data_IF_220116849909
#
_entry.id   IF_220116849909
#
_cell.length_a   1.000
_cell.length_b   1.000
_cell.length_c   1.000
_cell.angle_alpha   90.00
_cell.angle_beta   90.00
_cell.angle_gamma   90.00
#
_symmetry.space_group_name_H-M   'P 1'
#
loop_
_entity.id
_entity.type
_entity.pdbx_description
1 polymer ?
#
# COMPACT_ATOMS: atom_id res chain seq x y z
N UNK A 1 43.97 -18.01 7.26
CA UNK A 1 42.66 -18.06 7.03
C UNK A 1 42.40 -17.44 5.71
N UNK A 2 41.67 -18.28 4.56
CA UNK A 2 41.12 -17.56 3.41
C UNK A 2 40.10 -17.41 3.80
N UNK A 3 39.54 -15.54 3.93
CA UNK A 3 38.48 -15.07 4.00
C UNK A 3 37.52 -14.98 2.62
N UNK A 4 37.00 -16.12 2.43
CA UNK A 4 36.03 -16.02 0.78
C UNK A 4 35.11 -14.90 0.95
N UNK A 5 35.58 -13.73 0.19
CA UNK A 5 34.72 -12.61 -0.11
C UNK A 5 33.85 -12.89 -0.83
N UNK A 6 32.41 -13.06 -0.47
CA UNK A 6 30.99 -12.91 -1.54
C UNK A 6 31.00 -11.01 -1.51
N UNK A 7 31.38 -10.99 -2.83
CA UNK A 7 30.88 -9.48 -3.38
C UNK A 7 29.44 -9.09 -3.09
N UNK A 8 28.58 -10.27 -3.01
CA UNK A 8 26.86 -9.29 -2.45
C UNK A 8 26.48 -10.32 -1.36
N UNK A 9 26.07 -9.52 -0.14
CA UNK A 9 25.17 -9.95 1.09
C UNK A 9 24.02 -10.36 0.36
N UNK A 10 23.43 -11.76 0.68
CA UNK A 10 22.31 -12.37 0.67
C UNK A 10 21.57 -11.51 1.78
N UNK A 11 20.35 -10.95 0.82
CA UNK A 11 19.53 -10.36 1.84
C UNK A 11 18.45 -11.79 2.03
N UNK A 12 17.86 -12.37 3.48
CA UNK A 12 17.17 -13.10 3.95
C UNK A 12 16.04 -12.50 4.56
N UNK A 13 15.98 -11.16 4.43
CA UNK A 13 15.00 -10.09 5.52
C UNK A 13 14.01 -9.29 4.48
N UNK A 14 14.36 -8.57 3.81
CA UNK A 14 13.39 -8.31 2.73
C UNK A 14 13.12 -8.75 1.55
N UNK A 15 11.50 -8.44 1.45
CA UNK A 15 11.17 -9.04 -0.20
C UNK A 15 10.43 -7.91 -0.84
N UNK A 16 10.44 -7.68 -2.45
CA UNK A 16 10.26 -6.47 -2.93
C UNK A 16 8.54 -6.80 -2.87
N UNK A 17 7.77 -5.89 -1.94
CA UNK A 17 6.39 -5.89 -2.42
C UNK A 17 5.83 -5.85 -4.07
N UNK A 18 5.18 -6.80 -4.44
CA UNK A 18 4.28 -6.44 -5.76
C UNK A 18 3.41 -5.30 -6.50
N UNK A 19 3.00 -5.23 -4.72
CA UNK A 19 1.79 -3.89 -4.97
C UNK A 19 2.39 -2.65 -5.35
N UNK A 20 3.51 -2.58 -4.24
CA UNK A 20 4.27 -0.95 -4.46
C UNK A 20 5.37 -1.20 -5.19
N UNK A 21 5.62 -1.99 -5.79
CA UNK A 21 6.41 -1.70 -6.90
C UNK A 21 5.65 -1.45 -8.61
N UNK A 22 4.36 -2.21 -8.15
CA UNK A 22 3.27 -2.07 -9.66
C UNK A 22 2.80 -0.79 -9.45
N UNK A 23 2.55 0.01 -8.09
CA UNK A 23 1.93 1.80 -7.96
C UNK A 23 3.21 2.63 -8.27
N UNK A 24 4.45 2.31 -7.91
CA UNK A 24 5.41 3.19 -8.41
C UNK A 24 5.64 2.85 -9.61
N UNK A 25 5.36 2.43 -10.80
CA UNK A 25 5.90 2.04 -12.07
C UNK A 25 4.48 2.38 -12.99
N UNK A 26 3.17 2.31 -12.26
CA UNK A 26 2.60 2.38 -13.09
C UNK A 26 1.37 3.97 -13.02
N UNK A 27 1.33 4.06 -11.46
CA UNK A 27 0.23 5.00 -11.04
C UNK A 27 1.61 6.08 -10.84
N UNK A 28 2.60 6.45 -10.31
CA UNK A 28 3.30 7.50 -9.81
C UNK A 28 3.57 8.77 -10.45
N UNK A 29 2.76 9.57 -9.50
CA UNK A 29 2.87 11.39 -9.94
C UNK A 29 3.80 12.00 -9.18
N UNK A 30 4.51 12.80 -9.37
CA UNK A 30 5.70 13.90 -9.10
C UNK A 30 4.63 14.58 -8.14
N UNK A 31 5.40 14.90 -6.66
CA UNK A 31 4.76 16.06 -6.01
C UNK A 31 6.10 16.94 -5.80
N UNK A 32 5.33 18.43 -6.35
CA UNK A 32 6.19 19.27 -6.96
C UNK A 32 6.19 20.44 -5.50
N UNK A 33 5.02 20.39 -4.62
CA UNK A 33 4.97 21.16 -3.43
C UNK A 33 3.71 21.52 -3.50
N UNK A 34 3.04 22.19 -2.18
CA UNK A 34 1.84 22.13 -1.89
C UNK A 34 1.67 21.95 -0.68
N UNK A 35 0.37 22.28 0.15
CA UNK A 35 -0.45 22.07 1.63
C UNK A 35 -0.77 20.90 1.71
N UNK A 36 -1.31 20.08 0.57
CA UNK A 36 -2.41 19.19 0.41
C UNK A 36 -2.75 19.13 -0.56
N UNK A 37 -2.93 17.69 -1.31
CA UNK A 37 -2.94 16.87 -2.41
C UNK A 37 -4.71 16.97 -2.62
N UNK A 38 -5.07 17.49 -3.74
CA UNK A 38 -6.67 17.72 -3.69
C UNK A 38 -7.08 16.85 -5.11
N UNK A 39 -7.51 16.23 -4.88
CA UNK A 39 -8.42 15.06 -5.99
C UNK A 39 -9.66 15.20 -6.26
N UNK A 40 -10.36 15.85 -7.27
CA UNK A 40 -11.58 15.70 -7.67
C UNK A 40 -12.18 14.67 -8.11
N UNK A 41 -13.57 14.47 -7.77
CA UNK A 41 -14.74 13.43 -8.12
C UNK A 41 -16.09 14.12 -8.41
N UNK A 42 -16.80 13.44 -9.16
CA UNK A 42 -17.98 13.78 -9.20
C UNK A 42 -18.70 12.69 -8.79
N UNK A 43 -19.77 13.05 -8.02
CA UNK A 43 -20.89 12.42 -6.49
C UNK A 43 -22.26 12.06 -7.33
N UNK A 44 -22.71 13.15 -7.74
CA UNK A 44 -24.06 13.05 -8.26
C UNK A 44 -24.22 13.68 -10.01
N UNK A 45 -25.59 13.67 -10.51
CA UNK A 45 -25.40 13.98 -12.19
C UNK A 45 -25.88 15.33 -12.19
N UNK A 46 -25.90 16.02 -13.04
CA UNK A 46 -26.78 16.99 -13.43
C UNK A 46 -28.14 16.95 -14.01
N UNK A 47 -29.13 17.81 -13.66
CA UNK A 47 -30.15 17.71 -13.88
C UNK A 47 -31.24 17.57 -15.10
N UNK A 48 -31.88 16.76 -15.85
CA UNK A 48 -31.93 16.96 -16.80
C UNK A 48 -32.97 15.55 -17.01
N UNK A 49 -33.64 15.43 -18.04
CA UNK A 49 -34.24 13.70 -18.67
C UNK A 49 -35.21 14.39 -19.87
N UNK A 50 -36.07 13.45 -20.43
CA UNK A 50 -36.75 13.81 -21.75
C UNK A 50 -37.88 14.64 -21.04
N UNK A 51 -38.44 15.41 -21.71
CA UNK A 51 -39.60 16.83 -21.79
C UNK A 51 -40.82 16.61 -22.43
N UNK A 52 -41.77 17.32 -22.25
CA UNK A 52 -43.02 17.13 -23.11
C UNK A 52 -42.75 18.56 -23.42
N UNK A 53 -43.04 18.85 -24.69
CA UNK A 53 -43.37 20.18 -25.46
C UNK A 53 -44.47 21.17 -24.57
N UNK A 54 -43.83 22.26 -24.47
CA UNK A 54 -44.52 23.50 -23.81
C UNK A 54 -44.50 23.24 -22.30
N UNK A 55 -43.32 22.14 -21.58
CA UNK A 55 -42.90 22.28 -20.55
C UNK A 55 -41.40 22.87 -20.01
N UNK A 56 -41.18 24.09 -19.03
CA UNK A 56 -40.52 24.80 -18.53
C UNK A 56 -39.41 23.43 -17.90
N UNK A 57 -38.26 24.31 -17.73
CA UNK A 57 -36.90 23.42 -17.60
C UNK A 57 -36.78 23.67 -16.01
N UNK A 58 -36.04 22.85 -15.02
CA UNK A 58 -35.43 23.17 -14.16
C UNK A 58 -34.03 23.81 -14.29
N UNK A 59 -33.70 24.58 -14.01
CA UNK A 59 -32.47 25.47 -14.55
C UNK A 59 -31.32 25.41 -13.04
N UNK A 60 -32.62 24.65 -11.98
CA UNK A 60 -31.45 24.67 -10.73
C UNK A 60 -29.93 24.09 -10.74
N UNK A 61 -28.94 24.86 -10.49
CA UNK A 61 -27.47 24.28 -10.87
C UNK A 61 -26.91 23.54 -9.07
N UNK A 62 -27.02 22.21 -9.50
CA UNK A 62 -26.63 21.69 -8.46
C UNK A 62 -25.27 21.41 -8.26
N UNK A 63 -24.96 21.34 -7.51
CA UNK A 63 -23.51 21.09 -6.88
C UNK A 63 -23.08 19.07 -6.97
N UNK A 64 -22.28 18.83 -7.82
CA UNK A 64 -21.79 17.63 -8.28
C UNK A 64 -20.52 17.25 -8.23
N UNK A 65 -19.28 18.18 -7.94
CA UNK A 65 -18.13 18.50 -7.69
C UNK A 65 -17.69 18.13 -6.01
N UNK A 66 -17.18 17.10 -5.89
CA UNK A 66 -16.61 17.65 -4.63
C UNK A 66 -14.91 17.39 -4.74
N UNK A 67 -13.98 17.83 -3.60
CA UNK A 67 -12.47 17.66 -3.96
C UNK A 67 -11.89 16.66 -2.49
N UNK A 68 -11.45 15.45 -2.56
CA UNK A 68 -10.92 15.21 -1.23
C UNK A 68 -9.72 15.73 -1.01
N UNK A 69 -9.31 15.80 -0.14
CA UNK A 69 -7.93 16.25 0.29
C UNK A 69 -6.77 15.25 1.06
N UNK A 70 -5.74 15.22 0.81
CA UNK A 70 -4.46 14.46 1.10
C UNK A 70 -3.41 15.14 2.17
N UNK A 71 -2.70 15.14 2.88
CA UNK A 71 -1.96 15.56 2.99
C UNK A 71 -0.19 14.62 3.14
N UNK A 72 0.60 14.99 2.70
CA UNK A 72 2.07 14.18 2.63
C UNK A 72 2.50 13.69 3.84
N UNK A 73 2.53 12.53 3.90
CA UNK A 73 3.24 11.83 4.80
C UNK A 73 4.73 11.75 4.66
N UNK A 74 5.67 11.60 5.42
CA UNK A 74 7.32 11.94 5.75
C UNK A 74 7.72 10.44 6.47
N UNK A 75 9.00 10.14 5.60
CA UNK A 75 8.99 8.35 5.94
C UNK A 75 10.96 9.00 6.14
N UNK A 76 11.22 7.67 7.29
CA UNK A 76 12.77 8.43 7.22
C UNK A 76 13.28 7.03 7.91
N UNK A 77 14.54 7.19 8.01
CA UNK A 77 15.51 5.72 7.96
C UNK A 77 16.91 6.64 8.46
N UNK A 78 17.54 5.76 9.81
CA UNK A 78 18.46 7.04 10.13
C UNK A 78 19.69 5.65 10.04
N UNK A 79 20.80 5.86 9.04
CA UNK A 79 21.92 5.14 9.08
C UNK A 79 23.67 5.79 10.36
N UNK A 80 23.29 5.50 10.91
CA UNK A 80 24.39 5.69 12.11
C UNK A 80 25.78 4.55 12.05
N UNK A 81 26.98 5.10 11.94
CA UNK A 81 28.17 4.68 11.65
C UNK A 81 29.26 4.57 12.63
N UNK A 82 30.22 4.01 13.20
CA UNK A 82 31.07 4.72 14.18
C UNK A 82 32.18 5.07 13.33
N UNK A 83 33.04 6.19 13.72
CA UNK A 83 34.01 6.55 12.43
C UNK A 83 35.82 5.76 13.02
N UNK A 84 35.36 5.48 13.85
CA UNK A 84 36.25 3.98 13.81
C UNK A 84 36.19 2.51 12.92
N UNK A 85 35.19 2.42 13.00
CA UNK A 85 34.69 1.38 11.73
C UNK A 85 34.75 1.74 10.07
N UNK A 86 34.87 3.26 9.84
CA UNK A 86 35.14 3.39 8.79
C UNK A 86 36.37 3.82 8.56
N UNK A 87 37.10 4.51 9.70
CA UNK A 87 38.42 5.01 9.22
C UNK A 87 39.47 3.58 9.77
N UNK A 88 39.49 2.97 10.29
CA UNK A 88 39.85 2.02 11.15
C UNK A 88 40.14 0.53 10.85
N UNK A 89 38.93 -0.18 10.89
CA UNK A 89 38.49 -1.34 10.78
C UNK A 89 38.37 -1.75 9.43
N UNK A 90 37.35 -0.65 8.81
CA UNK A 90 37.07 -1.78 7.81
C UNK A 90 37.36 -0.56 6.52
N UNK A 91 39.13 -0.12 6.09
CA UNK A 91 39.70 0.59 5.91
C UNK A 91 40.34 -0.07 4.64
N UNK A 92 40.70 -0.07 3.32
CA UNK A 92 42.21 -0.15 2.53
C UNK A 92 41.58 -2.27 1.96
N UNK A 93 42.31 -2.64 1.27
CA UNK A 93 42.31 -3.94 0.27
C UNK A 93 41.85 -5.04 1.26
N UNK A 94 41.97 -4.73 2.59
CA UNK A 94 41.30 -5.87 3.81
C UNK A 94 40.30 -5.53 4.06
N UNK A 95 39.58 -4.42 3.58
CA UNK A 95 37.83 -4.24 4.46
C UNK A 95 37.38 -5.73 3.74
N UNK A 96 36.55 -6.28 4.63
CA UNK A 96 35.71 -7.19 4.32
C UNK A 96 34.48 -7.01 3.41
N UNK A 97 33.67 -5.72 3.48
CA UNK A 97 32.67 -5.32 2.96
C UNK A 97 32.74 -3.92 2.72
N UNK A 98 32.24 -3.83 2.01
CA UNK A 98 31.60 -2.01 1.68
C UNK A 98 30.67 -1.50 2.90
N UNK A 99 31.07 -1.47 3.91
CA UNK A 99 30.21 -1.23 5.42
C UNK A 99 29.06 0.00 4.97
N UNK A 100 29.48 0.92 3.83
CA UNK A 100 28.29 2.17 3.90
C UNK A 100 27.59 1.79 2.93
N UNK A 101 27.96 1.33 2.01
CA UNK A 101 27.14 0.64 1.11
C UNK A 101 26.08 -0.42 1.22
N UNK A 102 26.54 -1.03 2.07
CA UNK A 102 25.41 -2.49 2.93
C UNK A 102 24.61 -1.53 3.56
N UNK A 103 25.25 -0.32 4.26
CA UNK A 103 23.98 0.50 5.51
C UNK A 103 22.88 0.86 4.80
N UNK A 104 23.43 1.48 3.41
CA UNK A 104 22.37 2.58 2.91
C UNK A 104 21.86 1.61 1.78
N UNK A 105 21.89 0.21 1.58
CA UNK A 105 21.24 0.01 0.50
C UNK A 105 20.53 -1.36 1.64
N UNK A 106 20.71 -1.37 3.26
CA UNK A 106 19.40 -1.65 3.78
C UNK A 106 18.43 -0.81 4.25
N UNK A 107 18.87 0.14 4.64
CA UNK A 107 17.71 1.48 4.53
C UNK A 107 17.06 1.43 3.96
N UNK A 108 17.45 1.81 2.46
CA UNK A 108 16.43 1.67 1.10
C UNK A 108 15.61 0.10 1.34
N UNK A 109 15.71 -1.12 1.67
CA UNK A 109 15.03 -1.85 1.60
C UNK A 109 14.20 -1.35 2.97
N UNK A 110 14.67 -1.18 4.18
CA UNK A 110 13.80 -0.98 5.08
C UNK A 110 12.66 0.14 5.02
N UNK A 111 13.03 1.09 4.46
CA UNK A 111 12.04 2.12 4.16
C UNK A 111 10.56 1.38 2.86
N UNK A 112 11.94 0.47 2.12
CA UNK A 112 10.45 -0.07 1.42
C UNK A 112 9.70 -0.66 1.59
N UNK A 113 9.62 -1.78 2.97
CA UNK A 113 9.34 -2.42 3.70
C UNK A 113 8.22 -1.65 3.97
N UNK A 114 8.50 -0.58 4.96
CA UNK A 114 7.50 0.13 5.41
C UNK A 114 6.51 0.89 4.76
N UNK A 115 6.90 1.07 3.86
CA UNK A 115 6.05 1.62 3.02
C UNK A 115 4.61 0.77 2.56
N UNK A 116 5.63 -0.27 2.71
CA UNK A 116 4.46 -1.68 1.61
C UNK A 116 3.50 -2.00 2.69
N UNK A 117 3.93 -2.10 3.91
CA UNK A 117 3.49 -2.51 5.46
C UNK A 117 1.84 -1.63 5.18
N UNK A 118 2.23 -0.40 5.41
CA UNK A 118 1.66 1.10 5.19
C UNK A 118 0.69 1.19 4.34
N UNK A 119 0.68 0.32 3.21
CA UNK A 119 -0.70 0.41 2.41
C UNK A 119 -1.54 -0.99 2.71
N UNK A 120 -1.52 -1.42 3.68
CA UNK A 120 -2.76 -2.09 4.26
C UNK A 120 -2.53 -1.52 5.66
N UNK A 121 -2.31 -0.33 6.04
CA UNK A 121 -2.46 0.27 7.28
C UNK A 121 -3.52 1.27 7.14
N UNK A 122 -4.21 1.99 8.40
CA UNK A 122 -4.94 3.17 8.38
C UNK A 122 -3.72 4.49 8.54
N UNK A 123 -4.28 5.38 8.33
CA UNK A 123 -3.53 6.84 8.87
C UNK A 123 -4.55 7.65 9.51
N UNK A 124 -5.20 7.32 10.26
CA UNK A 124 -6.09 8.01 11.37
C UNK A 124 -6.25 7.36 12.70
N UNK A 125 -5.96 6.11 13.10
CA UNK A 125 -5.73 5.78 14.48
C UNK A 125 -4.40 6.30 14.73
N UNK A 126 -4.61 6.82 16.02
CA UNK A 126 -3.47 7.20 17.25
C UNK A 126 -2.13 6.46 16.84
N UNK A 127 -2.05 5.56 16.86
CA UNK A 127 -0.22 4.70 16.39
C UNK A 127 -0.37 4.90 15.46
N UNK A 128 -1.00 4.90 13.77
CA UNK A 128 -0.51 5.26 12.88
C UNK A 128 -1.23 6.96 11.76
N UNK A 129 -1.34 7.52 12.57
CA UNK A 129 -1.42 8.93 11.91
C UNK A 129 -0.31 9.49 11.09
N UNK A 130 0.90 9.10 11.46
CA UNK A 130 2.32 9.34 10.45
C UNK A 130 2.22 8.49 8.99
N UNK A 131 1.54 7.39 8.86
CA UNK A 131 1.25 6.47 8.36
C UNK A 131 0.63 7.64 6.71
N UNK A 132 0.43 6.85 5.70
CA UNK A 132 -0.13 7.12 4.39
C UNK A 132 -1.96 6.63 4.72
N UNK A 133 -2.84 7.35 3.95
CA UNK A 133 -4.33 6.99 4.05
C UNK A 133 -4.30 5.58 3.35
N UNK A 134 -4.66 4.10 3.83
CA UNK A 134 -3.49 2.97 3.24
C UNK A 134 -5.26 2.19 2.91
N UNK A 135 -5.18 1.23 2.11
CA UNK A 135 -6.12 0.81 1.79
C UNK A 135 -7.71 0.44 2.84
N UNK A 136 -7.26 -0.38 4.10
CA UNK A 136 -8.45 0.01 4.57
C UNK A 136 -9.29 1.20 4.82
N UNK A 137 -9.10 2.34 4.73
CA UNK A 137 -9.09 3.73 5.24
C UNK A 137 -9.90 3.95 3.82
N UNK A 138 -9.17 3.26 2.67
CA UNK A 138 -9.75 4.12 1.43
C UNK A 138 -11.09 2.75 1.04
N UNK A 139 -10.63 1.46 1.37
CA UNK A 139 -12.25 0.58 1.11
C UNK A 139 -12.91 0.07 2.36
N UNK A 140 -13.81 1.41 2.74
CA UNK A 140 -14.70 1.14 3.60
C UNK A 140 -15.83 2.18 3.66
N UNK A 141 -17.20 1.59 4.43
CA UNK A 141 -18.25 2.31 4.09
C UNK A 141 -18.92 2.52 5.53
N UNK A 142 -17.95 2.66 6.43
CA UNK A 142 -18.50 3.32 7.74
C UNK A 142 -19.41 2.34 8.47
N UNK A 143 -19.71 1.45 8.38
CA UNK A 143 -20.65 0.17 8.78
C UNK A 143 -20.06 -1.03 8.65
N UNK A 144 -19.19 -1.32 8.10
CA UNK A 144 -18.91 -2.73 8.07
C UNK A 144 -16.79 -2.63 8.53
N UNK A 145 -16.89 -3.57 9.64
CA UNK A 145 -15.81 -3.14 9.60
C UNK A 145 -14.32 -4.10 8.46
N UNK A 146 -13.24 -3.32 8.31
CA UNK A 146 -12.11 -4.01 7.49
C UNK A 146 -11.23 -4.88 8.27
N UNK A 147 -10.69 -5.80 7.54
CA UNK A 147 -9.70 -7.01 8.57
C UNK A 147 -9.13 -6.41 9.99
N UNK A 148 -9.07 -5.20 10.22
CA UNK A 148 -8.36 -4.50 10.95
C UNK A 148 -9.47 -4.31 12.69
N UNK A 149 -10.58 -4.70 12.31
CA UNK A 149 -11.89 -5.03 13.02
C UNK A 149 -12.11 -3.60 13.31
N UNK A 150 -11.96 -2.51 12.79
CA UNK A 150 -12.26 -0.71 12.73
C UNK A 150 -13.13 -0.29 11.68
N UNK A 151 -13.99 0.21 11.59
CA UNK A 151 -14.61 1.29 10.12
C UNK A 151 -13.92 2.62 10.35
N UNK A 152 -14.06 3.10 9.21
CA UNK A 152 -13.53 4.57 8.58
C UNK A 152 -14.37 5.29 8.32
N UNK A 153 -15.24 6.29 8.66
CA UNK A 153 -16.47 7.82 8.78
C UNK A 153 -15.86 8.57 7.89
N UNK A 154 -14.26 8.50 7.80
CA UNK A 154 -13.93 9.33 6.58
C UNK A 154 -12.69 9.24 5.99
N UNK A 155 -12.42 10.09 4.61
CA UNK A 155 -11.88 9.60 3.73
C UNK A 155 -11.42 10.77 2.88
N UNK A 156 -10.04 11.20 2.87
CA UNK A 156 -9.32 12.53 2.04
C UNK A 156 -10.34 13.81 2.84
N UNK A 157 -10.94 13.94 4.25
CA UNK A 157 -11.39 15.03 4.81
C UNK A 157 -13.39 14.85 4.69
N UNK A 158 -13.50 13.94 3.41
CA UNK A 158 -15.13 13.83 3.61
C UNK A 158 -15.44 13.04 4.61
N UNK A 159 -16.39 13.22 5.23
CA UNK A 159 -17.35 12.21 5.86
C UNK A 159 -18.06 11.65 4.97
N UNK A 160 -17.94 9.58 5.51
CA UNK A 160 -19.18 8.76 4.82
C UNK A 160 -20.67 9.22 4.72
N UNK A 161 -21.80 8.95 4.05
CA UNK A 161 -22.86 9.24 4.19
C UNK A 161 -23.47 10.40 4.12
N UNK A 162 -24.65 10.58 3.55
CA UNK A 162 -25.44 11.73 2.34
C UNK A 162 -25.02 10.68 0.85
N UNK A 163 -25.23 12.04 -0.19
CA UNK A 163 -24.96 11.69 -1.37
C UNK A 163 -23.79 11.46 -1.54
N UNK A 164 -22.81 12.67 -0.89
CA UNK A 164 -21.64 12.81 -1.39
C UNK A 164 -20.48 11.76 -0.43
N UNK A 165 -21.25 11.39 0.59
CA UNK A 165 -20.32 10.12 1.21
C UNK A 165 -20.62 8.82 0.50
N UNK A 166 -21.65 8.50 0.23
CA UNK A 166 -22.15 7.29 -0.83
C UNK A 166 -21.16 6.69 -1.96
N UNK A 167 -20.71 8.28 -3.10
CA UNK A 167 -20.18 8.06 -3.98
C UNK A 167 -18.01 7.28 -3.34
N UNK A 168 -18.55 6.97 -2.11
CA UNK A 168 -16.88 7.33 -1.82
C UNK A 168 -17.22 5.31 -0.92
N UNK A 169 -18.23 5.27 -1.12
CA UNK A 169 -18.57 3.46 -0.29
C UNK A 169 -17.80 2.80 -0.89
N UNK A 170 -16.90 1.78 -0.38
CA UNK A 170 -16.83 0.32 -0.75
C UNK A 170 -16.61 -0.51 0.27
N UNK A 171 -17.73 -1.37 0.85
CA UNK A 171 -18.05 -2.24 2.11
C UNK A 171 -17.21 -3.50 1.70
N UNK A 172 -16.32 -3.38 2.79
CA UNK A 172 -15.79 -5.09 3.18
C UNK A 172 -16.05 -6.15 3.02
N UNK A 173 -15.77 -7.19 2.37
CA UNK A 173 -16.78 -8.64 2.51
C UNK A 173 -16.15 -9.50 3.21
N UNK A 174 -16.58 -9.55 4.58
CA UNK A 174 -15.80 -10.70 5.62
C UNK A 174 -16.39 -11.93 4.84
N UNK A 175 -15.93 -12.98 4.44
CA UNK A 175 -15.93 -14.17 3.63
C UNK A 175 -16.52 -15.57 4.62
N UNK A 176 -15.92 -14.79 5.87
CA UNK A 176 -15.43 -15.81 7.53
C UNK A 176 -16.02 -17.76 7.10
N UNK A 177 -14.95 -17.58 6.21
CA UNK A 177 -14.83 -19.32 5.77
C UNK A 177 -14.22 -19.52 4.03
N UNK A 178 -14.15 -20.70 3.72
CA UNK A 178 -13.08 -20.88 2.59
C UNK A 178 -13.45 -20.08 1.26
N UNK A 179 -12.57 -19.65 0.81
CA UNK A 179 -12.75 -18.91 -0.49
C UNK A 179 -13.69 -19.85 -1.49
N UNK A 180 -14.64 -19.50 -1.97
CA UNK A 180 -15.17 -20.03 -3.18
C UNK A 180 -15.26 -18.97 -4.47
N UNK A 181 -15.50 -19.89 -5.51
CA UNK A 181 -15.19 -19.30 -7.18
C UNK A 181 -16.37 -17.91 -7.07
N UNK A 182 -17.60 -18.14 -6.52
CA UNK A 182 -19.04 -17.05 -6.67
C UNK A 182 -18.42 -15.70 -5.37
N UNK A 183 -17.99 -16.39 -4.87
CA UNK A 183 -17.19 -15.10 -3.54
C UNK A 183 -16.50 -14.19 -4.58
N UNK A 184 -14.94 -14.76 -5.42
CA UNK A 184 -14.60 -14.27 -6.04
C UNK A 184 -15.14 -13.17 -7.20
N UNK A 185 -16.15 -14.07 -7.65
CA UNK A 185 -16.89 -13.43 -8.80
C UNK A 185 -17.50 -11.99 -8.59
N UNK A 186 -18.15 -12.59 -7.53
CA UNK A 186 -19.11 -11.03 -6.77
C UNK A 186 -18.33 -10.31 -6.32
N UNK A 187 -17.27 -10.40 -5.86
CA UNK A 187 -16.52 -9.44 -5.19
C UNK A 187 -15.85 -8.78 -6.59
N UNK A 188 -15.40 -9.14 -7.11
CA UNK A 188 -14.38 -8.78 -8.51
C UNK A 188 -15.32 -7.66 -9.18
N UNK A 189 -16.91 -8.46 -9.32
CA UNK A 189 -17.55 -8.52 -9.97
C UNK A 189 -18.62 -6.35 -9.37
N UNK A 190 -18.44 -6.14 -7.94
CA UNK A 190 -18.69 -5.42 -7.17
C UNK A 190 -17.46 -4.22 -7.33
N UNK A 191 -16.36 -4.44 -7.69
CA UNK A 191 -15.20 -3.77 -7.56
C UNK A 191 -14.93 -3.05 -9.42
N UNK A 192 -16.05 -4.04 -10.47
CA UNK A 192 -16.51 -3.26 -11.89
C UNK A 192 -17.58 -2.36 -11.82
N UNK A 193 -17.20 -0.65 -12.47
CA UNK A 193 -17.95 0.30 -12.86
C UNK A 193 -17.97 0.59 -14.22
N UNK A 194 -19.28 0.00 -14.77
CA UNK A 194 -19.18 0.17 -15.91
C UNK A 194 -17.90 -0.89 -17.20
N UNK A 195 -17.14 -0.14 -17.94
CA UNK A 195 -16.37 0.01 -18.35
C UNK A 195 -14.86 -0.75 -17.62
N UNK A 196 -15.06 -0.21 -16.63
CA UNK A 196 -13.51 -0.04 -15.58
C UNK A 196 -13.53 -1.27 -14.30
N UNK A 197 -12.79 -2.13 -14.96
CA UNK A 197 -12.46 -3.15 -14.50
C UNK A 197 -11.34 -3.50 -13.04
N UNK A 198 -10.86 -3.72 -12.06
CA UNK A 198 -9.77 -4.28 -11.93
C UNK A 198 -8.80 -4.78 -12.62
N UNK A 199 -7.60 -4.30 -12.45
CA UNK A 199 -6.62 -5.11 -13.01
C UNK A 199 -5.41 -5.93 -12.70
N UNK A 200 -5.15 -5.29 -10.76
CA UNK A 200 -4.33 -6.12 -10.19
C UNK A 200 -5.21 -6.90 -8.99
N UNK A 201 -4.98 -8.16 -8.40
CA UNK A 201 -5.62 -8.78 -7.54
C UNK A 201 -3.84 -8.76 -6.20
N UNK A 202 -4.58 -8.54 -5.39
CA UNK A 202 -3.13 -8.62 -4.35
C UNK A 202 -3.87 -9.50 -3.35
N UNK A 203 -2.84 -10.33 -2.47
CA UNK A 203 -3.68 -11.28 -1.20
C UNK A 203 -2.43 -12.48 -0.70
N UNK A 204 -2.84 -13.01 0.45
CA UNK A 204 -1.40 -13.50 0.97
C UNK A 204 -0.99 -14.85 0.14
N UNK A 205 0.03 -15.21 0.38
CA UNK A 205 1.02 -16.27 -0.25
C UNK A 205 -0.49 -17.75 0.04
N UNK A 206 -0.66 -17.98 1.32
CA UNK A 206 -1.63 -18.85 1.55
C UNK A 206 -3.09 -18.72 0.99
N UNK A 207 -3.43 -17.51 1.07
CA UNK A 207 -5.23 -17.40 0.00
C UNK A 207 -4.83 -17.67 -1.37
N UNK A 208 -3.70 -17.44 -1.64
CA UNK A 208 -3.43 -17.48 -2.99
C UNK A 208 -3.34 -19.44 -3.36
N UNK A 209 -2.44 -20.09 -2.26
CA UNK A 209 -2.46 -21.21 -2.68
C UNK A 209 -3.90 -21.65 -2.53
N UNK A 210 -4.79 -21.10 -1.88
CA UNK A 210 -6.37 -21.60 -1.87
C UNK A 210 -6.92 -21.33 -2.64
N UNK A 211 -6.59 -19.79 -3.03
CA UNK A 211 -7.43 -19.92 -5.20
C UNK A 211 -6.85 -20.96 -5.96
N UNK A 212 -5.47 -21.42 -6.19
CA UNK A 212 -4.56 -22.01 -7.53
C UNK A 212 -5.46 -23.03 -7.32
N UNK A 213 -5.41 -23.88 -6.00
CA UNK A 213 -6.70 -25.32 -5.22
C UNK A 213 -7.97 -25.38 -6.22
N UNK A 214 -8.86 -24.16 -5.38
CA UNK A 214 -9.98 -24.15 -6.47
C UNK A 214 -10.00 -24.46 -7.90
N UNK A 215 -9.05 -23.52 -8.22
CA UNK A 215 -8.95 -24.03 -9.75
C UNK A 215 -8.35 -24.69 -10.55
N UNK A 216 -7.49 -25.26 -9.81
CA UNK A 216 -7.05 -26.60 -10.41
C UNK A 216 -8.21 -27.75 -11.11
N UNK A 217 -9.27 -27.51 -10.06
CA UNK A 217 -10.56 -28.65 -10.37
C UNK A 217 -10.68 -28.17 -11.85
N UNK A 218 -10.72 -26.95 -12.48
CA UNK A 218 -11.04 -26.20 -13.56
C UNK A 218 -10.26 -26.45 -14.73
N UNK A 219 -8.98 -26.98 -14.84
CA UNK A 219 -7.80 -27.41 -15.55
C UNK A 219 -7.66 -25.99 -16.57
N UNK A 220 -8.06 -24.74 -15.95
CA UNK A 220 -7.53 -23.45 -17.17
C UNK A 220 -6.60 -22.88 -16.30
N UNK A 221 -5.34 -22.52 -16.24
CA UNK A 221 -4.37 -21.95 -15.43
C UNK A 221 -3.96 -21.53 -16.70
N UNK A 222 -3.54 -20.41 -16.79
CA UNK A 222 -2.90 -19.32 -17.23
C UNK A 222 -2.09 -18.69 -16.02
N UNK A 223 -0.60 -18.97 -15.90
CA UNK A 223 0.49 -18.41 -15.36
C UNK A 223 0.74 -17.20 -16.41
N UNK A 224 0.51 -15.94 -15.88
CA UNK A 224 0.82 -15.05 -16.78
C UNK A 224 2.20 -14.29 -15.39
N UNK A 225 3.26 -13.97 -16.72
CA UNK A 225 4.30 -13.06 -16.00
C UNK A 225 3.90 -11.78 -16.08
N UNK A 226 3.88 -10.78 -15.87
CA UNK A 226 4.19 -9.23 -15.36
C UNK A 226 5.56 -9.10 -16.37
N UNK A 227 5.57 -8.70 -17.69
CA UNK A 227 6.65 -9.00 -18.48
C UNK A 227 7.46 -7.53 -17.36
N UNK A 228 6.94 -6.37 -16.27
CA UNK A 228 7.18 -4.85 -16.56
C UNK A 228 7.86 -5.14 -14.85
N UNK A 229 7.42 -6.04 -14.05
CA UNK A 229 7.39 -6.13 -12.55
C UNK A 229 8.33 -7.69 -12.52
N UNK A 230 8.41 -8.24 -13.40
CA UNK A 230 9.14 -10.23 -13.04
C UNK A 230 8.17 -10.40 -11.93
N UNK A 231 7.39 -10.67 -11.45
CA UNK A 231 6.19 -11.25 -10.63
C UNK A 231 5.19 -12.32 -11.34
N UNK A 232 5.38 -13.60 -11.12
CA UNK A 232 4.25 -14.78 -11.38
C UNK A 232 3.29 -14.06 -10.63
N UNK A 233 2.18 -13.52 -11.84
CA UNK A 233 0.43 -13.81 -11.12
C UNK A 233 -0.05 -15.20 -11.96
N UNK A 234 -1.62 -15.13 -11.03
CA UNK A 234 -2.50 -16.04 -11.61
C UNK A 234 -3.45 -14.84 -12.10
N UNK A 235 -3.82 -14.86 -13.94
CA UNK A 235 -4.71 -14.43 -14.06
C UNK A 235 -6.42 -14.59 -13.94
N UNK A 236 -7.08 -14.10 -13.10
CA UNK A 236 -8.56 -14.27 -13.28
C UNK A 236 -9.01 -12.46 -13.77
N UNK A 237 -10.18 -13.09 -14.74
CA UNK A 237 -10.59 -12.03 -15.95
C UNK A 237 -9.47 -11.11 -16.17
N UNK A 238 -9.88 -9.82 -16.07
CA UNK A 238 -8.90 -8.89 -16.60
C UNK A 238 -7.68 -9.02 -15.44
N UNK A 239 -7.85 -9.13 -14.07
CA UNK A 239 -6.79 -8.50 -13.11
C UNK A 239 -5.90 -9.61 -13.11
N UNK A 240 -4.50 -9.27 -13.29
CA UNK A 240 -3.76 -10.55 -12.83
C UNK A 240 -3.37 -10.42 -11.00
N UNK A 241 -3.52 -11.41 -10.12
CA UNK A 241 -3.21 -12.08 -9.14
C UNK A 241 -1.90 -12.08 -8.23
N UNK A 242 -1.95 -11.17 -7.56
CA UNK A 242 -0.22 -11.28 -7.27
C UNK A 242 0.06 -11.50 -5.67
N UNK A 243 0.62 -12.36 -5.12
CA UNK A 243 0.87 -12.86 -3.55
C UNK A 243 1.94 -11.46 -2.84
N UNK A 244 1.86 -10.78 -2.05
CA UNK A 244 2.55 -10.36 -0.91
C UNK A 244 2.37 -10.75 0.26
N UNK A 245 3.73 -10.54 0.72
CA UNK A 245 3.95 -11.24 2.19
C UNK A 245 3.87 -10.11 3.29
N UNK A 246 3.54 -8.93 2.86
CA UNK A 246 2.86 -7.65 3.55
C UNK A 246 1.57 -7.64 3.58
N UNK A 247 0.73 -8.45 2.82
CA UNK A 247 -0.45 -8.59 2.61
C UNK A 247 -1.21 -9.00 4.22
N UNK A 248 -2.18 -8.29 4.60
CA UNK A 248 -2.65 -9.46 5.84
C UNK A 248 -3.40 -10.39 6.06
N UNK A 249 -2.70 -11.15 6.86
CA UNK A 249 -3.20 -12.57 6.88
C UNK A 249 -1.76 -13.05 8.17
N UNK A 250 -2.39 -14.71 8.36
CA UNK A 250 -1.56 -15.17 9.34
C UNK A 250 0.13 -15.54 9.33
N UNK A 251 0.79 -14.41 8.13
CA UNK A 251 2.18 -14.72 8.03
C UNK A 251 2.95 -13.75 8.97
N UNK A 252 1.98 -12.20 8.35
CA UNK A 252 2.41 -11.52 9.60
C UNK A 252 1.89 -11.38 10.69
N UNK A 253 0.82 -12.18 11.21
CA UNK A 253 0.61 -12.34 12.67
C UNK A 253 1.57 -12.93 13.38
N UNK A 254 1.69 -12.30 14.68
CA UNK A 254 2.49 -13.22 15.63
C UNK A 254 3.75 -12.67 16.05
N UNK A 255 4.21 -12.48 17.51
CA UNK A 255 5.59 -12.35 18.19
C UNK A 255 6.66 -12.78 17.07
N UNK A 256 6.58 -13.79 16.20
CA UNK A 256 7.95 -14.77 15.95
C UNK A 256 8.11 -13.78 14.30
N UNK A 257 7.20 -13.06 14.11
CA UNK A 257 7.85 -12.57 12.44
C UNK A 257 7.89 -11.24 12.64
N UNK A 258 9.49 -11.28 11.95
CA UNK A 258 10.11 -9.78 12.11
C UNK A 258 10.00 -8.44 11.54
N UNK A 259 8.67 -8.70 10.93
CA UNK A 259 7.99 -8.02 9.65
C UNK A 259 7.06 -7.09 10.95
N UNK A 260 6.35 -7.74 11.60
CA UNK A 260 4.99 -7.45 12.83
C UNK A 260 5.31 -6.96 13.36
N UNK A 261 6.54 -7.50 14.31
CA UNK A 261 7.50 -7.14 15.54
C UNK A 261 8.36 -6.04 15.56
N UNK A 262 8.86 -5.90 14.14
CA UNK A 262 10.23 -4.69 14.17
C UNK A 262 9.43 -3.65 13.66
N UNK A 263 9.14 -4.18 12.01
CA UNK A 263 8.90 -2.61 11.41
C UNK A 263 7.64 -2.07 11.78
N UNK A 264 6.60 -2.65 12.22
CA UNK A 264 5.07 -2.04 12.90
C UNK A 264 5.36 -1.45 13.97
N UNK A 265 6.37 -1.40 14.62
CA UNK A 265 6.31 -1.18 16.02
C UNK A 265 7.09 0.09 15.88
N UNK A 266 8.02 -0.06 15.01
CA UNK A 266 8.84 1.41 14.12
C UNK A 266 7.93 2.62 13.50
N UNK A 267 7.19 1.88 12.93
CA UNK A 267 6.08 2.93 12.34
C UNK A 267 5.14 3.07 13.24
N UNK A 268 4.78 2.72 14.40
CA UNK A 268 3.60 3.20 15.61
C UNK A 268 4.31 4.55 16.22
N UNK A 269 3.94 5.46 16.51
CA UNK A 269 4.27 6.88 17.71
C UNK A 269 4.07 6.61 19.00
N UNK A 270 4.29 5.05 19.49
CA UNK A 270 4.62 4.70 20.48
C UNK A 270 2.97 4.00 21.17
N UNK A 271 1.72 4.49 20.78
CA UNK A 271 0.57 4.18 21.01
C UNK A 271 -0.12 2.66 20.36
N UNK A 272 0.56 2.15 19.59
CA UNK A 272 0.37 0.69 19.65
C UNK A 272 1.64 -0.33 19.30
N UNK A 273 1.70 -1.03 20.56
CA UNK A 273 2.75 -2.05 20.76
C UNK A 273 2.33 -3.39 19.64
N UNK A 274 1.64 -3.29 19.22
CA UNK A 274 1.10 -4.87 17.82
C UNK A 274 0.68 -4.34 16.64
N UNK A 275 0.96 -5.37 15.91
CA UNK A 275 0.19 -5.35 14.45
C UNK A 275 -1.10 -5.82 14.74
N UNK A 276 -2.36 -5.44 14.38
CA UNK A 276 -3.59 -6.42 14.88
C UNK A 276 -3.38 -7.87 14.50
N UNK A 277 -3.89 -8.87 15.26
CA UNK A 277 -4.20 -10.22 15.06
C UNK A 277 -4.57 -10.28 13.76
N UNK A 278 -4.51 -10.98 13.48
CA UNK A 278 -4.87 -11.88 11.73
C UNK A 278 -4.78 -13.05 11.92
N UNK A 279 -6.24 -13.58 11.78
CA UNK A 279 -6.49 -15.24 11.89
C UNK A 279 -7.02 -15.70 10.58
N UNK A 280 -7.10 -15.00 9.62
CA UNK A 280 -7.51 -15.50 8.67
C UNK A 280 -7.00 -14.20 7.22
N UNK A 281 -6.63 -14.88 6.36
CA UNK A 281 -6.41 -14.26 4.86
C UNK A 281 -7.07 -12.87 4.11
N UNK A 282 -6.62 -11.76 3.65
CA UNK A 282 -7.48 -11.23 2.98
C UNK A 282 -6.97 -11.01 1.58
N UNK A 283 -7.59 -10.56 0.65
CA UNK A 283 -7.28 -9.94 -0.78
C UNK A 283 -8.08 -8.98 -1.17
N UNK A 284 -7.38 -8.43 -2.02
CA UNK A 284 -7.84 -6.98 -2.49
C UNK A 284 -7.70 -6.70 -4.17
N UNK A 285 -8.92 -6.55 -4.97
CA UNK A 285 -9.04 -6.00 -5.69
C UNK A 285 -8.96 -4.78 -6.40
N UNK A 286 -8.23 -4.07 -7.01
CA UNK A 286 -7.95 -3.11 -7.19
C UNK A 286 -7.43 -2.54 -8.56
N UNK A 287 -8.16 -1.30 -8.94
CA UNK A 287 -8.13 -0.85 -10.45
C UNK A 287 -6.52 0.07 -10.30
N UNK A 288 -5.49 -0.25 -10.62
CA UNK A 288 -4.15 0.55 -9.84
C UNK A 288 -4.17 0.79 -11.48
N UNK A 289 -4.66 1.96 -11.82
CA UNK A 289 -4.55 2.67 -13.22
C UNK A 289 -4.86 4.26 -12.88
N UNK A 290 -4.14 4.96 -13.04
CA UNK A 290 -4.72 6.57 -13.09
C UNK A 290 -5.95 6.65 -14.23
N UNK A 291 -7.32 7.33 -13.42
CA UNK A 291 -6.77 8.18 -11.97
C UNK A 291 -7.56 7.44 -11.08
N UNK A 292 -7.67 6.55 -10.69
CA UNK A 292 -8.46 5.61 -9.83
C UNK A 292 -7.37 4.95 -8.54
N UNK A 293 -6.25 5.19 -9.04
CA UNK A 293 -5.12 4.80 -7.93
C UNK A 293 -4.04 6.00 -8.19
N UNK A 294 -3.38 6.77 -6.98
CA UNK A 294 -2.27 7.63 -7.51
C UNK A 294 -1.14 7.94 -6.32
N UNK A 295 -0.14 7.28 -6.80
CA UNK A 295 1.42 7.39 -5.73
C UNK A 295 1.93 8.88 -6.10
N UNK A 296 1.49 9.43 -4.87
CA UNK A 296 2.45 10.79 -5.13
C UNK A 296 3.97 10.42 -4.20
N UNK A 297 5.02 11.16 -5.18
CA UNK A 297 6.23 10.86 -4.62
C UNK A 297 7.05 12.25 -5.07
N UNK A 298 7.55 13.08 -3.52
CA UNK A 298 8.28 14.29 -3.83
C UNK A 298 9.42 14.21 -5.09
N UNK A 299 9.66 15.22 -5.62
CA UNK A 299 10.76 15.51 -6.82
C UNK A 299 11.71 15.93 -5.84
N UNK A 300 11.67 16.35 -4.62
CA UNK A 300 12.95 16.67 -3.96
C UNK A 300 14.39 16.04 -3.89
N UNK A 301 15.34 16.69 -3.50
CA UNK A 301 16.60 16.02 -3.46
C UNK A 301 16.90 14.89 -2.45
N UNK A 302 16.40 15.49 -1.61
CA UNK A 302 16.25 15.09 -0.23
C UNK A 302 15.11 14.12 0.33
N UNK A 303 14.12 14.64 -0.33
CA UNK A 303 12.83 14.21 0.25
C UNK A 303 12.56 12.80 -0.49
N UNK A 304 12.67 13.03 -1.70
CA UNK A 304 12.72 11.87 -3.03
C UNK A 304 13.17 10.32 -3.07
N UNK A 305 13.25 9.88 -1.75
CA UNK A 305 14.19 9.06 -1.02
C UNK A 305 15.58 9.09 -1.68
N UNK A 306 15.98 10.40 -1.27
CA UNK A 306 17.46 10.74 -0.81
C UNK A 306 17.87 10.34 0.25
N UNK A 307 19.52 10.68 0.20
CA UNK A 307 20.21 10.47 1.62
C UNK A 307 20.76 12.26 1.85
N UNK A 308 20.68 12.41 3.01
CA UNK A 308 21.07 13.87 3.40
C UNK A 308 22.12 14.02 3.86
N UNK A 309 23.46 13.00 3.42
CA UNK A 309 24.86 12.76 4.02
C UNK A 309 25.37 12.52 5.42
N UNK A 310 26.09 12.49 5.65
CA UNK A 310 26.86 12.15 6.84
C UNK A 310 27.49 13.00 7.74
N UNK A 311 26.65 13.25 8.77
CA UNK A 311 27.11 14.51 9.62
C UNK A 311 27.40 14.03 10.89
N UNK A 312 28.55 14.77 11.89
CA UNK A 312 29.06 14.49 12.74
C UNK A 312 27.83 14.44 13.87
N UNK A 313 27.77 13.49 14.67
CA UNK A 313 26.98 13.41 15.66
C UNK A 313 27.81 14.24 17.31
N UNK A 314 27.28 15.54 17.82
CA UNK A 314 27.92 16.25 19.09
C UNK A 314 28.06 15.22 20.08
N UNK A 315 29.34 15.55 20.46
CA UNK A 315 29.81 14.85 21.87
C UNK A 315 30.21 13.16 21.41
N UNK A 316 29.88 12.51 20.17
CA UNK A 316 30.26 11.12 19.84
C UNK A 316 30.99 11.39 18.50
N UNK A 317 31.90 9.80 18.97
CA UNK A 317 32.42 9.41 17.33
C UNK A 317 31.50 8.73 16.49
N UNK A 318 30.10 8.86 16.50
CA UNK A 318 29.39 8.36 15.43
C UNK A 318 29.07 10.20 14.46
N UNK A 319 28.64 9.10 13.02
CA UNK A 319 28.73 9.81 12.16
C UNK A 319 26.55 9.15 11.60
N UNK A 320 26.48 10.32 11.31
CA UNK A 320 24.89 10.10 10.86
C UNK A 320 24.43 10.22 10.26
N UNK A 321 23.17 9.69 8.95
CA UNK A 321 23.13 10.20 7.69
C UNK A 321 21.66 9.80 7.79
N UNK A 322 20.02 10.46 6.92
CA UNK A 322 19.25 9.96 6.95
C UNK A 322 18.79 9.98 5.46
N UNK A 323 17.85 8.34 5.30
CA UNK A 323 16.84 8.42 4.27
C UNK A 323 15.59 8.82 4.57
N UNK A 324 15.39 10.02 3.70
CA UNK A 324 14.17 10.76 3.71
C UNK A 324 13.70 10.60 2.38
N UNK A 325 12.03 10.33 2.90
CA UNK A 325 11.19 10.28 1.89
C UNK A 325 9.35 10.90 2.09
N UNK A 326 8.96 11.54 1.28
CA UNK A 326 7.74 12.36 1.11
C UNK A 326 6.73 11.69 0.72
N UNK A 327 5.73 10.58 0.58
CA UNK A 327 5.03 10.46 -0.32
C UNK A 327 3.59 10.37 0.20
N UNK A 328 2.61 10.13 -0.39
CA UNK A 328 0.91 10.22 -0.16
C UNK A 328 0.30 9.14 -1.65
N UNK A 329 -0.55 7.93 -1.54
CA UNK A 329 -1.02 7.52 -2.02
C UNK A 329 -2.69 7.31 -1.37
N UNK A 330 -3.20 7.82 -2.87
CA UNK A 330 -5.01 7.61 -3.13
C UNK A 330 -5.21 7.16 -3.73
N UNK A 331 -6.71 6.72 -3.25
CA UNK A 331 -7.28 5.38 -3.94
C UNK A 331 -9.17 5.76 -4.17
N UNK A 332 -9.49 5.59 -5.63
CA UNK A 332 -11.05 5.94 -5.73
C UNK A 332 -11.45 4.42 -5.20
N UNK A 333 -12.05 4.61 -4.05
CA UNK A 333 -12.96 3.75 -3.23
C UNK A 333 -13.71 2.87 -4.12
N UNK A 334 -15.01 3.35 -4.70
CA UNK A 334 -15.55 2.50 -5.52
C UNK A 334 -15.18 1.31 -6.44
N UNK A 335 -13.86 1.41 -6.95
CA UNK A 335 -13.36 0.72 -8.43
C UNK A 335 -12.36 -0.12 -7.64
N UNK A 336 -12.18 -0.42 -6.28
CA UNK A 336 -11.78 -1.45 -5.58
C UNK A 336 -12.66 -1.96 -4.33
N UNK A 337 -12.42 -3.05 -4.06
CA UNK A 337 -12.57 -3.99 -3.15
C UNK A 337 -12.12 -4.63 -2.54
N UNK A 338 -11.95 -5.03 -0.94
CA UNK A 338 -11.45 -5.85 -0.10
C UNK A 338 -12.32 -6.78 0.36
N UNK A 339 -11.91 -8.17 0.74
CA UNK A 339 -12.25 -9.66 1.21
C UNK A 339 -11.19 -9.74 2.02
N UNK A 340 -11.64 -10.00 3.33
CA UNK A 340 -11.18 -10.29 4.31
C UNK A 340 -11.64 -11.66 5.16
N UNK A 341 -11.36 -12.12 6.03
CA UNK A 341 -11.93 -13.36 6.76
C UNK A 341 -11.66 -14.76 6.03
N UNK A 342 -10.66 -15.06 5.05
CA UNK A 342 -10.25 -16.08 4.10
C UNK A 342 -9.67 -17.14 5.70
N UNK A 343 -10.60 -17.79 5.17
CA UNK A 343 -9.62 -19.57 5.73
C UNK A 343 -9.77 -20.68 4.75
N UNK A 344 -8.84 -21.25 4.52
CA UNK A 344 -8.68 -22.86 4.20
C UNK A 344 -9.63 -23.71 3.94
#
# INVERSE_FOLDING_TARGET
RYIRKTPKLIDMLFQNDPLLAYLKSNVRETYDGGRYIGENFYYDGLIGGPYLQGKEFDITEPQVEQQLQFNIKFWQMNVTLSKEDIQVINKGPNAAFKLIESRMTNAYMTIGAQMAIGLYLNGINAGYVANWNGLPEALNDNTTASWDGNTYGTYGTITRGGAVGNALNSAPVNVNGPIEYNTLEESYSDACFGNIEPNVGVTTPLCFSYIKEKFQTQQRFNDTQDPKIGFTGLKFNSATLMRSRYCPGTYISGTNDKIATTYIKQMSLGALTEYPTVTAETLWWLNARKPYANMYLSNDAEYGLGFTGFKPSQGNTKVAGQVLAAAAVTFAPRYHKQLYGITG
#
